data_IF_958828348448
#
_entry.id   IF_958828348448
#
_cell.length_a   1.000
_cell.length_b   1.000
_cell.length_c   1.000
_cell.angle_alpha   90.00
_cell.angle_beta   90.00
_cell.angle_gamma   90.00
#
_symmetry.space_group_name_H-M   'P 1'
#
loop_
_entity.id
_entity.type
_entity.pdbx_description
1 polymer ?
#
# COMPACT_ATOMS: atom_id res chain seq x y z
N UNK A 1 -36.19 -52.26 6.01
CA UNK A 1 -35.70 -50.62 6.28
C UNK A 1 -34.75 -50.80 6.70
N UNK A 2 -33.56 -51.79 6.51
CA UNK A 2 -32.19 -51.76 7.12
C UNK A 2 -31.42 -51.96 6.45
N UNK A 3 -31.46 -52.81 5.05
CA UNK A 3 -30.34 -53.23 4.56
C UNK A 3 -30.24 -52.35 3.14
N UNK A 4 -31.03 -51.47 2.74
CA UNK A 4 -30.98 -50.37 1.92
C UNK A 4 -30.04 -49.37 2.09
N UNK A 5 -29.99 -48.61 3.51
CA UNK A 5 -29.16 -47.80 3.54
C UNK A 5 -28.20 -47.82 3.85
N UNK A 6 -27.33 -49.19 4.01
CA UNK A 6 -26.49 -49.87 4.24
C UNK A 6 -25.14 -50.34 2.95
N UNK A 7 -26.53 -50.43 2.06
CA UNK A 7 -26.02 -50.55 0.51
C UNK A 7 -25.68 -49.14 -0.03
N UNK A 8 -26.40 -48.09 0.06
CA UNK A 8 -26.40 -46.64 -0.17
C UNK A 8 -25.35 -46.20 0.27
N UNK A 9 -24.92 -46.16 1.89
CA UNK A 9 -24.18 -45.78 2.62
C UNK A 9 -22.67 -46.42 1.93
N UNK A 10 -22.20 -47.40 1.46
CA UNK A 10 -20.92 -48.01 1.26
C UNK A 10 -20.64 -47.49 -0.41
N UNK A 11 -21.85 -47.43 -1.38
CA UNK A 11 -22.10 -46.60 -2.89
C UNK A 11 -21.06 -45.47 -2.56
N UNK A 12 -21.71 -44.65 -1.57
CA UNK A 12 -20.79 -42.84 -1.49
C UNK A 12 -19.67 -43.26 -1.11
N UNK A 13 -19.22 -44.72 -0.20
CA UNK A 13 -17.96 -44.28 0.33
C UNK A 13 -16.99 -44.81 -0.97
N UNK A 14 -17.54 -45.50 -1.73
CA UNK A 14 -16.57 -45.93 -2.56
C UNK A 14 -16.59 -45.41 -4.06
N UNK A 15 -17.01 -44.03 -4.12
CA UNK A 15 -16.91 -42.68 -4.91
C UNK A 15 -16.09 -41.85 -4.67
N UNK A 16 -15.46 -41.40 -3.26
CA UNK A 16 -14.73 -40.83 -2.50
C UNK A 16 -12.97 -41.14 -2.84
N UNK A 17 -12.53 -42.32 -2.92
CA UNK A 17 -11.25 -42.23 -3.32
C UNK A 17 -10.77 -42.50 -4.73
N UNK A 18 -10.36 -42.18 -5.60
CA UNK A 18 -9.41 -41.82 -6.35
C UNK A 18 -9.54 -40.71 -7.46
N UNK A 19 -9.02 -39.52 -6.78
CA UNK A 19 -8.78 -38.54 -7.76
C UNK A 19 -7.20 -38.33 -7.48
N UNK A 20 -6.88 -39.45 -8.01
CA UNK A 20 -5.42 -39.32 -8.61
C UNK A 20 -4.85 -37.49 -9.14
N UNK A 21 -4.53 -36.67 -8.44
CA UNK A 21 -4.12 -35.88 -9.04
C UNK A 21 -3.12 -36.40 -10.03
N UNK A 22 -2.71 -35.93 -11.43
CA UNK A 22 -2.08 -36.17 -12.21
C UNK A 22 -1.04 -35.06 -11.37
N UNK A 23 0.06 -35.97 -11.06
CA UNK A 23 2.22 -35.08 -10.64
C UNK A 23 2.03 -34.24 -12.05
N UNK A 24 1.70 -32.52 -11.76
CA UNK A 24 2.42 -32.04 -12.59
C UNK A 24 3.61 -31.89 -11.74
N UNK A 25 5.09 -31.76 -12.20
CA UNK A 25 6.11 -31.76 -11.74
C UNK A 25 6.02 -30.79 -10.79
N UNK A 26 6.46 -31.24 -9.35
CA UNK A 26 5.88 -30.84 -8.45
C UNK A 26 6.86 -29.77 -7.91
N UNK A 27 5.76 -28.55 -8.19
CA UNK A 27 6.44 -27.17 -7.68
C UNK A 27 6.95 -27.12 -6.49
N UNK A 28 8.39 -27.14 -6.05
CA UNK A 28 8.84 -26.82 -4.96
C UNK A 28 7.93 -25.27 -4.17
N UNK A 29 8.67 -25.36 -2.63
CA UNK A 29 7.90 -24.13 -1.81
C UNK A 29 9.11 -23.07 -2.52
N UNK A 30 8.89 -21.54 -2.81
CA UNK A 30 9.74 -20.84 -2.97
C UNK A 30 10.99 -20.38 -2.22
N UNK A 31 11.13 -20.72 -1.04
CA UNK A 31 12.29 -20.98 -0.36
C UNK A 31 13.42 -21.65 -0.23
N UNK A 32 13.02 -23.09 -0.95
CA UNK A 32 13.73 -24.07 -1.21
C UNK A 32 14.33 -23.99 -2.43
N UNK A 33 13.86 -23.12 -3.44
CA UNK A 33 14.18 -22.93 -4.34
C UNK A 33 14.80 -21.55 -5.14
N UNK A 34 14.74 -20.62 -4.33
CA UNK A 34 15.36 -19.29 -4.33
C UNK A 34 15.94 -19.10 -2.97
N UNK A 35 17.09 -20.05 -2.72
CA UNK A 35 18.24 -19.72 -1.45
C UNK A 35 19.18 -19.03 -1.68
N UNK A 36 18.59 -17.60 -0.79
CA UNK A 36 18.99 -16.14 -0.77
C UNK A 36 20.10 -16.23 0.39
N UNK A 37 21.38 -15.85 0.40
CA UNK A 37 22.18 -15.58 1.74
C UNK A 37 22.95 -14.23 1.13
N UNK A 38 23.36 -13.68 2.66
CA UNK A 38 24.30 -12.56 2.41
C UNK A 38 25.29 -12.42 3.31
N UNK A 39 26.60 -11.91 2.86
CA UNK A 39 28.01 -11.28 3.70
C UNK A 39 28.43 -10.44 3.44
N UNK A 40 29.09 -9.93 4.33
CA UNK A 40 29.99 -8.76 4.24
C UNK A 40 31.39 -9.05 3.46
N UNK A 41 31.45 -8.61 2.10
CA UNK A 41 33.06 -8.23 2.10
C UNK A 41 34.28 -8.06 2.21
N UNK A 42 33.71 -6.25 2.98
CA UNK A 42 34.19 -5.88 3.19
C UNK A 42 33.55 -4.66 4.20
N UNK A 43 34.54 -4.02 4.68
CA UNK A 43 33.68 -2.42 5.51
C UNK A 43 32.13 -2.17 4.67
N UNK A 44 32.57 -1.55 3.37
CA UNK A 44 31.69 -1.07 2.51
C UNK A 44 30.97 -1.36 1.55
N UNK A 45 30.79 -3.16 1.67
CA UNK A 45 30.40 -4.15 0.67
C UNK A 45 29.69 -5.30 1.52
N UNK A 46 28.54 -5.53 1.12
CA UNK A 46 27.53 -6.99 0.92
C UNK A 46 27.71 -7.91 -0.62
N UNK A 47 27.66 -8.60 -0.37
CA UNK A 47 27.69 -9.70 -1.52
C UNK A 47 26.74 -10.57 -0.94
N UNK A 48 25.20 -10.50 -1.80
CA UNK A 48 24.23 -11.27 -1.84
C UNK A 48 23.95 -11.91 -3.18
N UNK A 49 24.05 -13.43 -2.65
CA UNK A 49 24.15 -14.61 -3.09
C UNK A 49 22.65 -15.50 -3.53
N UNK A 50 21.86 -15.60 -4.67
CA UNK A 50 21.17 -16.65 -4.91
C UNK A 50 21.46 -17.93 -5.11
N UNK A 51 21.17 -19.15 -4.46
CA UNK A 51 21.03 -20.31 -5.19
C UNK A 51 19.94 -20.46 -5.54
N UNK A 52 19.53 -21.11 -7.27
CA UNK A 52 18.42 -21.51 -8.08
C UNK A 52 18.79 -22.68 -8.61
N UNK A 53 17.02 -23.23 -8.04
CA UNK A 53 16.83 -24.54 -8.65
C UNK A 53 17.21 -24.93 -9.76
N UNK A 54 17.41 -25.94 -10.76
CA UNK A 54 16.91 -26.16 -12.20
C UNK A 54 15.82 -26.14 -12.58
N UNK A 55 15.35 -25.16 -13.43
CA UNK A 55 14.13 -25.28 -13.80
C UNK A 55 13.47 -23.76 -13.29
N UNK A 56 13.96 -23.03 -12.95
CA UNK A 56 13.46 -22.22 -12.19
C UNK A 56 14.64 -20.52 -12.68
N UNK A 57 14.00 -19.57 -12.67
CA UNK A 57 14.19 -17.81 -12.82
C UNK A 57 14.11 -16.59 -11.79
N UNK A 58 15.02 -15.95 -11.17
CA UNK A 58 14.66 -14.66 -11.21
C UNK A 58 14.41 -13.35 -11.91
N UNK A 59 14.13 -12.64 -11.54
CA UNK A 59 13.95 -11.58 -12.54
C UNK A 59 14.35 -10.35 -12.13
N UNK A 60 15.54 -9.60 -12.72
CA UNK A 60 16.36 -8.77 -12.20
C UNK A 60 15.72 -7.14 -11.58
N UNK A 61 14.36 -6.75 -12.57
CA UNK A 61 13.20 -5.60 -11.96
C UNK A 61 12.85 -5.92 -11.24
N UNK A 62 12.28 -7.25 -10.55
CA UNK A 62 12.03 -7.18 -9.07
C UNK A 62 12.69 -7.19 -8.02
N UNK A 63 13.66 -6.93 -8.06
CA UNK A 63 14.57 -7.07 -6.43
C UNK A 63 14.70 -5.80 -6.50
N UNK A 64 14.81 -5.85 -4.82
CA UNK A 64 14.71 -4.36 -4.38
C UNK A 64 15.63 -4.87 -3.25
N UNK A 65 16.46 -3.90 -2.41
CA UNK A 65 17.02 -4.04 -1.33
C UNK A 65 16.82 -2.79 0.22
N UNK A 66 16.60 -2.93 1.02
CA UNK A 66 16.58 -2.60 1.96
C UNK A 66 17.03 -2.85 3.22
N UNK A 67 17.39 -1.83 3.94
CA UNK A 67 18.04 -2.00 5.11
C UNK A 67 17.21 -1.69 6.41
N UNK A 68 16.92 -2.51 7.89
CA UNK A 68 15.86 -1.71 8.94
C UNK A 68 17.27 -1.61 9.58
N UNK A 69 18.52 -1.51 9.47
CA UNK A 69 19.21 -0.79 10.41
C UNK A 69 19.49 0.71 10.18
N UNK A 70 19.09 1.71 10.61
CA UNK A 70 19.09 3.16 10.00
C UNK A 70 20.53 3.64 10.02
N UNK A 71 21.64 3.50 10.51
CA UNK A 71 22.70 3.95 10.71
C UNK A 71 23.48 3.66 9.42
N UNK A 72 22.69 2.66 8.55
CA UNK A 72 23.62 2.10 7.32
C UNK A 72 22.75 2.78 5.89
N UNK A 73 22.86 3.03 5.24
CA UNK A 73 23.03 3.75 3.61
C UNK A 73 23.12 2.70 2.97
N UNK A 74 22.56 2.19 2.01
CA UNK A 74 22.79 1.41 0.72
C UNK A 74 22.87 2.23 -0.25
N UNK A 75 24.07 1.67 -1.34
CA UNK A 75 24.17 2.24 -2.58
C UNK A 75 23.99 1.33 -3.51
N UNK A 76 23.95 2.25 -5.21
CA UNK A 76 23.40 1.24 -5.95
C UNK A 76 23.83 -0.44 -5.85
N UNK A 77 23.10 -1.20 -6.28
CA UNK A 77 23.19 -2.42 -6.23
C UNK A 77 23.89 -3.34 -8.07
N UNK A 78 24.81 -3.67 -7.59
CA UNK A 78 25.97 -3.54 -8.97
C UNK A 78 25.22 -5.29 -9.07
N UNK A 79 24.39 -5.15 -10.27
CA UNK A 79 24.18 -6.49 -11.33
C UNK A 79 25.11 -7.07 -11.74
N UNK A 80 25.31 -8.77 -11.73
CA UNK A 80 25.65 -9.09 -12.93
C UNK A 80 25.18 -9.27 -14.67
N UNK A 81 25.89 -9.40 -15.47
CA UNK A 81 24.73 -9.29 -16.73
C UNK A 81 24.01 -10.94 -16.62
N UNK A 82 21.99 -10.50 -16.65
CA UNK A 82 21.57 -11.52 -16.66
C UNK A 82 21.27 -12.12 -18.17
N UNK A 83 20.73 -13.29 -18.41
CA UNK A 83 20.15 -13.46 -19.99
C UNK A 83 18.97 -13.07 -20.09
N UNK A 84 18.69 -11.85 -21.31
CA UNK A 84 17.73 -11.26 -21.94
C UNK A 84 16.91 -13.05 -22.78
N UNK A 85 15.52 -12.36 -22.03
CA UNK A 85 14.52 -13.13 -22.91
C UNK A 85 13.37 -11.74 -23.56
N UNK A 86 13.28 -12.35 -24.86
CA UNK A 86 11.82 -11.37 -25.12
C UNK A 86 10.61 -12.06 -25.23
N UNK A 87 9.39 -11.35 -24.30
CA UNK A 87 8.26 -11.44 -24.21
C UNK A 87 7.70 -10.93 -25.22
N UNK A 88 6.60 -10.98 -25.57
CA UNK A 88 5.66 -10.56 -26.77
C UNK A 88 4.39 -9.34 -25.58
N UNK A 89 4.46 -9.33 -24.63
CA UNK A 89 3.76 -8.58 -23.92
C UNK A 89 4.62 -7.76 -22.76
N UNK A 90 5.78 -8.21 -22.47
CA UNK A 90 6.52 -7.29 -21.49
C UNK A 90 7.90 -7.14 -21.90
N UNK A 91 8.12 -7.06 -23.14
CA UNK A 91 9.07 -6.69 -24.09
C UNK A 91 10.34 -7.56 -23.28
N UNK A 92 11.57 -7.05 -23.27
CA UNK A 92 13.00 -7.68 -22.55
C UNK A 92 12.83 -7.65 -21.54
N UNK A 93 12.83 -8.81 -21.30
CA UNK A 93 13.13 -9.39 -19.81
C UNK A 93 14.61 -9.64 -19.27
N UNK A 94 15.41 -9.08 -18.49
CA UNK A 94 16.48 -10.04 -18.01
C UNK A 94 16.59 -10.75 -16.65
N UNK A 95 16.88 -12.28 -16.71
CA UNK A 95 16.88 -13.27 -15.80
C UNK A 95 17.60 -14.08 -15.68
N UNK A 96 17.90 -14.54 -14.51
CA UNK A 96 18.92 -14.95 -13.76
C UNK A 96 18.80 -16.40 -13.10
N UNK A 97 19.70 -17.73 -13.68
CA UNK A 97 19.44 -19.28 -13.06
C UNK A 97 21.00 -19.15 -12.63
N UNK A 98 20.11 -20.80 -11.87
CA UNK A 98 21.77 -21.44 -10.90
C UNK A 98 22.16 -20.57 -9.88
N UNK A 99 23.07 -19.78 -10.23
CA UNK A 99 23.51 -18.79 -9.29
C UNK A 99 23.76 -17.18 -9.66
N UNK A 100 23.17 -16.33 -8.64
CA UNK A 100 23.46 -14.71 -8.67
C UNK A 100 23.80 -14.19 -8.22
N UNK A 101 24.85 -13.60 -7.95
CA UNK A 101 25.86 -12.41 -6.52
C UNK A 101 25.86 -11.31 -7.39
N UNK A 102 25.33 -10.60 -6.77
CA UNK A 102 25.07 -8.93 -6.45
C UNK A 102 25.82 -8.13 -5.32
N UNK A 103 26.10 -7.53 -5.76
CA UNK A 103 27.74 -6.51 -5.03
C UNK A 103 26.71 -5.51 -4.51
N UNK A 104 26.81 -5.01 -3.23
CA UNK A 104 25.37 -4.18 -2.76
C UNK A 104 26.66 -3.75 -2.04
N UNK A 105 27.51 -1.77 -2.54
CA UNK A 105 28.09 -0.94 -1.67
C UNK A 105 27.58 -0.43 -0.73
N UNK A 106 28.01 -0.26 0.68
CA UNK A 106 27.21 0.28 1.78
C UNK A 106 28.11 1.38 1.97
N UNK A 107 27.53 2.28 2.85
CA UNK A 107 28.02 3.39 3.56
C UNK A 107 27.56 3.42 4.84
N UNK A 108 28.28 2.90 5.84
CA UNK A 108 28.24 2.94 6.97
C UNK A 108 29.03 4.32 8.05
N UNK A 109 27.66 5.01 8.08
CA UNK A 109 28.10 6.29 9.09
C UNK A 109 28.47 5.98 10.39
N UNK A 110 28.26 5.27 11.21
CA UNK A 110 28.70 5.38 12.82
C UNK A 110 28.99 4.20 13.23
N UNK A 111 29.85 3.32 12.51
CA UNK A 111 30.58 1.78 12.76
C UNK A 111 29.38 0.40 13.37
N UNK A 112 28.39 0.13 12.88
CA UNK A 112 27.88 -0.69 12.77
C UNK A 112 28.28 -1.86 13.00
N UNK A 113 28.30 -2.87 13.88
CA UNK A 113 28.67 -4.07 13.86
C UNK A 113 28.22 -5.18 13.10
N UNK A 114 26.54 -4.76 13.42
CA UNK A 114 26.01 -5.77 12.11
C UNK A 114 24.10 -4.82 11.83
N UNK A 115 24.12 -5.51 10.75
CA UNK A 115 22.85 -4.76 9.92
C UNK A 115 22.09 -6.30 9.78
N UNK A 116 20.27 -5.73 9.31
CA UNK A 116 19.68 -6.70 8.96
C UNK A 116 19.55 -5.86 7.46
N UNK A 117 19.07 -6.56 6.18
CA UNK A 117 19.41 -6.49 5.26
C UNK A 117 17.77 -7.18 4.91
N UNK A 118 17.11 -6.72 3.98
CA UNK A 118 15.95 -6.85 3.68
C UNK A 118 15.68 -6.96 2.27
N UNK A 119 15.33 -8.29 1.56
CA UNK A 119 15.75 -8.72 -0.07
C UNK A 119 14.60 -9.33 -0.34
N UNK A 120 14.30 -8.12 -1.39
CA UNK A 120 12.81 -8.58 -2.16
C UNK A 120 12.82 -8.61 -3.69
N UNK A 121 12.47 -10.20 -3.94
CA UNK A 121 12.26 -10.77 -5.25
C UNK A 121 11.52 -11.59 -5.59
N UNK A 122 11.43 -11.96 -6.75
CA UNK A 122 10.52 -12.84 -7.21
C UNK A 122 10.53 -13.52 -8.26
N UNK A 123 10.28 -15.00 -8.93
CA UNK A 123 10.71 -15.61 -9.63
C UNK A 123 9.97 -16.94 -10.07
N UNK A 124 9.73 -17.09 -10.90
CA UNK A 124 8.85 -18.26 -11.88
C UNK A 124 9.51 -19.52 -12.51
N UNK A 125 8.79 -20.36 -12.57
CA UNK A 125 9.14 -22.25 -13.16
C UNK A 125 9.07 -21.99 -14.33
N UNK A 126 9.73 -22.46 -15.27
CA UNK A 126 9.69 -22.86 -16.32
C UNK A 126 8.61 -22.99 -17.57
N UNK A 127 7.78 -24.18 -16.19
CA UNK A 127 6.59 -24.14 -16.74
C UNK A 127 5.17 -23.22 -16.47
N UNK A 128 5.81 -22.30 -16.85
CA UNK A 128 4.98 -21.08 -16.63
C UNK A 128 4.33 -20.70 -15.25
N UNK A 129 4.36 -21.29 -14.35
CA UNK A 129 4.46 -20.87 -13.04
C UNK A 129 5.05 -19.63 -12.29
N UNK A 130 4.72 -18.49 -12.03
CA UNK A 130 5.08 -17.50 -10.94
C UNK A 130 4.98 -17.19 -9.84
N UNK A 131 5.76 -17.01 -8.92
CA UNK A 131 5.63 -17.03 -7.52
C UNK A 131 5.16 -15.74 -6.99
N UNK A 132 4.48 -15.41 -6.22
CA UNK A 132 4.19 -13.89 -6.09
C UNK A 132 5.63 -13.54 -5.14
N UNK A 133 5.52 -11.81 -5.28
CA UNK A 133 6.12 -10.93 -4.34
C UNK A 133 6.92 -11.52 -3.22
N UNK A 134 8.91 -12.12 -2.77
CA UNK A 134 9.06 -13.04 -1.82
C UNK A 134 9.84 -11.45 -0.87
N UNK A 135 9.85 -11.72 0.55
CA UNK A 135 10.49 -10.69 1.47
C UNK A 135 11.28 -11.73 2.81
N UNK A 136 12.38 -11.39 2.27
CA UNK A 136 13.83 -12.52 3.22
C UNK A 136 14.32 -11.38 3.94
N UNK A 137 14.63 -11.35 5.54
CA UNK A 137 15.56 -10.55 6.33
C UNK A 137 16.49 -11.91 6.44
N UNK A 138 17.69 -10.96 6.14
CA UNK A 138 19.10 -11.61 6.16
C UNK A 138 20.13 -10.98 7.07
N UNK A 139 20.29 -11.49 8.25
CA UNK A 139 21.18 -10.87 9.05
C UNK A 139 22.82 -10.77 8.74
N UNK A 140 23.32 -9.72 8.67
CA UNK A 140 24.79 -9.51 8.30
C UNK A 140 25.42 -8.88 9.15
N UNK A 141 26.84 -9.89 9.36
CA UNK A 141 27.63 -9.11 10.56
C UNK A 141 29.14 -8.15 9.98
N UNK A 142 29.16 -7.03 9.96
CA UNK A 142 29.72 -6.09 9.12
C UNK A 142 31.40 -6.16 9.94
N UNK A 143 32.66 -6.07 9.17
CA UNK A 143 33.39 -5.63 9.86
C UNK A 143 33.74 -4.24 10.07
N UNK A 144 34.46 -4.43 11.27
CA UNK A 144 34.55 -2.57 11.51
C UNK A 144 35.72 -1.66 10.85
N UNK A 145 34.98 -1.00 10.59
CA UNK A 145 36.14 0.10 9.37
C UNK A 145 36.56 1.05 10.24
N UNK A 146 38.03 0.86 10.54
CA UNK A 146 38.57 2.19 11.24
C UNK A 146 39.12 3.06 10.45
N UNK A 147 38.24 3.96 9.97
CA UNK A 147 38.44 5.42 9.51
C UNK A 147 39.45 6.69 9.49
N UNK A 148 40.85 5.89 9.06
CA UNK A 148 41.95 6.94 8.77
C UNK A 148 41.47 8.44 7.95
N UNK A 149 41.31 9.65 8.45
CA UNK A 149 41.15 10.44 7.73
C UNK A 149 42.47 11.12 7.07
N UNK A 150 42.28 11.40 5.74
CA UNK A 150 43.29 11.81 4.85
C UNK A 150 42.49 12.74 3.91
N UNK A 151 43.01 14.47 3.85
CA UNK A 151 41.83 15.00 3.29
C UNK A 151 42.47 15.68 2.21
N UNK A 152 42.32 15.25 1.14
CA UNK A 152 43.51 15.83 0.12
C UNK A 152 42.81 16.92 -0.92
N UNK A 153 43.38 17.81 -1.45
CA UNK A 153 43.44 18.73 -1.70
C UNK A 153 42.07 19.35 -3.23
N UNK A 154 41.43 17.67 -3.69
CA UNK A 154 40.98 17.40 -4.93
C UNK A 154 39.30 17.96 -4.14
N UNK A 155 39.10 17.71 -2.98
CA UNK A 155 37.73 17.78 -2.60
C UNK A 155 37.17 19.25 -2.83
N UNK A 156 38.13 21.02 -2.64
CA UNK A 156 38.19 22.04 -3.20
C UNK A 156 37.75 22.45 -4.32
N UNK A 157 38.26 21.36 -5.37
CA UNK A 157 37.62 21.28 -6.97
C UNK A 157 36.48 21.39 -6.97
N UNK A 158 36.20 19.63 -6.88
CA UNK A 158 35.02 19.37 -6.81
C UNK A 158 33.40 20.38 -6.65
N UNK A 159 34.02 20.99 -5.36
CA UNK A 159 32.56 21.95 -4.68
C UNK A 159 32.16 22.74 -5.88
N UNK A 160 33.57 22.97 -6.66
CA UNK A 160 33.67 24.20 -7.97
C UNK A 160 32.64 23.85 -9.14
N UNK A 161 32.62 22.55 -9.39
CA UNK A 161 32.54 21.64 -10.71
C UNK A 161 30.76 20.93 -10.07
N UNK A 162 30.39 20.78 -8.71
CA UNK A 162 28.56 20.66 -8.03
C UNK A 162 28.02 21.65 -8.53
N UNK A 163 28.33 22.34 -8.88
CA UNK A 163 27.30 23.60 -9.33
C UNK A 163 26.80 23.55 -10.56
N UNK A 164 26.78 22.81 -11.45
CA UNK A 164 26.96 22.80 -12.92
C UNK A 164 26.57 21.58 -13.36
N UNK A 165 26.38 20.71 -12.66
CA UNK A 165 25.59 19.11 -13.72
C UNK A 165 24.52 18.59 -12.16
N UNK A 166 23.56 18.56 -11.81
CA UNK A 166 23.13 17.70 -11.35
C UNK A 166 21.29 18.36 -11.25
N UNK A 167 20.93 18.94 -11.73
CA UNK A 167 19.10 19.72 -11.94
C UNK A 167 18.61 18.77 -13.05
N UNK A 168 18.38 17.73 -13.62
CA UNK A 168 18.18 17.19 -14.59
C UNK A 168 17.01 15.95 -13.74
N UNK A 169 17.50 15.17 -12.23
CA UNK A 169 16.56 14.19 -12.38
C UNK A 169 17.26 13.83 -10.97
N UNK A 170 16.66 14.75 -9.81
CA UNK A 170 16.47 13.95 -8.34
C UNK A 170 16.00 15.51 -7.83
N UNK A 171 15.00 15.69 -7.16
CA UNK A 171 14.33 16.40 -6.21
C UNK A 171 14.12 14.86 -5.45
N UNK A 172 14.74 14.39 -4.80
CA UNK A 172 14.53 12.99 -3.83
C UNK A 172 12.62 13.08 -3.01
N UNK A 173 12.18 12.47 -2.86
CA UNK A 173 10.83 12.97 -2.55
C UNK A 173 11.09 13.16 -0.87
N UNK A 174 10.41 13.85 -0.75
CA UNK A 174 10.64 14.31 1.04
C UNK A 174 9.80 12.86 1.94
N UNK A 175 10.53 12.90 3.02
CA UNK A 175 9.70 12.36 4.03
C UNK A 175 8.63 12.56 4.65
N UNK A 176 7.06 11.77 4.62
CA UNK A 176 5.93 12.44 4.98
C UNK A 176 5.58 13.91 6.24
N UNK A 177 6.42 13.67 7.37
CA UNK A 177 6.72 14.59 8.04
C UNK A 177 7.76 15.88 7.88
N UNK A 178 8.57 15.71 6.60
CA UNK A 178 9.07 17.02 6.28
C UNK A 178 8.14 17.83 4.93
N UNK A 179 7.44 16.82 4.24
CA UNK A 179 6.52 17.45 3.21
C UNK A 179 5.03 17.92 3.51
N UNK A 180 4.46 17.71 5.39
CA UNK A 180 3.93 17.84 5.49
C UNK A 180 4.07 18.29 7.07
N UNK A 181 4.35 19.81 7.07
CA UNK A 181 5.09 19.78 8.71
C UNK A 181 3.26 20.31 9.44
N UNK A 182 2.88 19.58 10.34
CA UNK A 182 1.92 19.73 11.33
C UNK A 182 2.13 20.16 12.43
N UNK A 183 1.15 21.23 13.00
CA UNK A 183 1.36 22.29 14.16
C UNK A 183 0.20 22.66 15.38
N UNK A 184 0.28 22.69 16.47
CA UNK A 184 -1.08 22.90 17.40
C UNK A 184 -0.51 23.72 18.30
N UNK A 185 -1.03 24.57 18.47
CA UNK A 185 -0.64 25.44 20.11
C UNK A 185 -1.91 25.63 20.16
N UNK A 186 -1.99 25.86 21.69
CA UNK A 186 -3.50 26.64 22.22
C UNK A 186 -3.14 28.28 22.44
N UNK A 187 -3.98 28.67 21.66
CA UNK A 187 -3.89 30.28 20.89
C UNK A 187 -4.76 30.91 22.88
N UNK A 188 -5.39 30.52 23.02
CA UNK A 188 -6.90 30.83 24.63
C UNK A 188 -7.00 29.54 25.21
N UNK A 189 -7.61 29.98 26.20
CA UNK A 189 -8.51 28.91 26.80
C UNK A 189 -9.76 28.36 26.31
N UNK A 190 -9.82 28.66 25.06
CA UNK A 190 -11.11 28.07 24.47
C UNK A 190 -11.23 28.08 22.96
N UNK A 191 -9.79 28.39 22.21
CA UNK A 191 -9.49 28.64 21.65
C UNK A 191 -8.06 27.32 20.78
N UNK A 192 -8.13 26.34 19.85
CA UNK A 192 -6.82 26.10 19.12
C UNK A 192 -6.50 26.44 17.77
N UNK A 193 -4.80 26.84 18.33
CA UNK A 193 -5.00 26.89 16.66
C UNK A 193 -4.14 25.45 16.32
N UNK A 194 -4.15 26.07 14.62
CA UNK A 194 -3.89 24.61 14.73
C UNK A 194 -3.38 24.63 12.36
N UNK A 195 -1.63 24.07 12.46
CA UNK A 195 -1.23 24.41 10.77
C UNK A 195 -1.25 23.77 10.65
N UNK A 196 -1.05 23.35 9.03
CA UNK A 196 -0.52 22.20 7.95
C UNK A 196 -0.33 23.31 7.20
N UNK A 197 1.79 23.33 6.88
CA UNK A 197 2.59 23.41 6.19
C UNK A 197 3.16 22.39 5.23
N UNK A 198 2.45 22.54 3.90
CA UNK A 198 3.25 21.83 2.91
C UNK A 198 4.52 22.18 2.21
N UNK A 199 5.45 21.45 2.33
CA UNK A 199 6.73 21.72 1.53
C UNK A 199 6.26 22.73 -0.04
N UNK A 200 7.73 23.10 -0.70
CA UNK A 200 7.19 23.35 -2.06
C UNK A 200 7.11 21.79 -3.27
N UNK A 201 6.21 22.07 -4.15
CA UNK A 201 5.89 21.48 -4.96
C UNK A 201 5.20 19.82 -3.98
N UNK A 202 4.56 20.31 -2.69
CA UNK A 202 3.38 19.34 -2.15
C UNK A 202 2.28 19.85 -1.94
N UNK A 203 1.02 19.29 -2.40
CA UNK A 203 -0.31 19.72 -1.73
C UNK A 203 -0.92 18.42 -0.55
N UNK A 204 -1.87 19.46 0.27
CA UNK A 204 -2.64 18.75 1.12
C UNK A 204 -4.16 18.67 0.12
N UNK A 205 -4.77 17.82 0.31
CA UNK A 205 -6.54 17.48 -0.03
C UNK A 205 -7.51 18.09 0.79
N UNK A 206 -7.71 19.25 0.69
CA UNK A 206 -8.68 19.86 1.70
C UNK A 206 -10.13 18.95 2.72
N UNK A 207 -10.65 17.94 1.41
CA UNK A 207 -11.70 17.28 2.25
C UNK A 207 -11.08 16.21 2.75
N UNK A 208 -10.11 16.01 2.93
CA UNK A 208 -8.93 14.61 3.93
C UNK A 208 -8.98 15.12 5.35
N UNK A 209 -9.14 16.51 5.56
CA UNK A 209 -8.38 16.88 7.14
C UNK A 209 -9.74 16.39 8.09
N UNK A 210 -9.06 15.73 9.17
CA UNK A 210 -10.38 15.32 10.35
C UNK A 210 -9.33 15.68 11.52
N UNK A 211 -10.26 16.24 12.80
CA UNK A 211 -9.64 16.00 13.64
C UNK A 211 -10.71 15.48 14.96
N UNK A 212 -9.93 15.48 15.93
CA UNK A 212 -10.24 14.22 16.65
C UNK A 212 -9.19 14.44 18.05
N UNK A 213 -10.01 14.94 19.25
CA UNK A 213 -9.69 14.66 20.38
C UNK A 213 -10.13 13.07 21.35
N UNK A 214 -8.47 12.73 21.66
CA UNK A 214 -8.38 11.33 22.16
C UNK A 214 -8.42 11.43 23.97
N UNK A 215 -9.24 11.19 24.76
CA UNK A 215 -9.15 10.38 26.10
C UNK A 215 -9.91 11.78 26.79
N UNK A 216 -10.48 12.97 25.98
CA UNK A 216 -10.99 13.63 26.63
C UNK A 216 -12.56 13.83 26.35
N UNK A 217 -13.48 13.82 27.81
CA UNK A 217 -14.89 13.13 27.60
C UNK A 217 -15.40 14.80 28.04
N UNK A 218 -14.83 15.21 28.36
CA UNK A 218 -15.04 16.95 28.97
C UNK A 218 -15.00 18.26 28.12
N UNK A 219 -13.96 17.87 26.79
CA UNK A 219 -13.27 18.87 26.49
C UNK A 219 -14.06 18.13 24.73
N UNK A 220 -14.75 18.98 24.21
CA UNK A 220 -15.11 18.67 22.72
C UNK A 220 -14.41 19.94 21.60
N UNK A 221 -14.02 19.48 20.34
CA UNK A 221 -14.45 20.56 19.45
C UNK A 221 -15.12 21.01 19.24
N UNK A 222 -15.29 22.26 19.12
CA UNK A 222 -16.49 23.07 18.50
C UNK A 222 -16.52 23.02 17.15
N UNK A 223 -17.67 23.95 16.07
CA UNK A 223 -17.40 24.40 15.19
C UNK A 223 -16.74 24.74 14.47
N UNK A 224 -15.72 24.07 13.21
CA UNK A 224 -14.31 25.15 12.83
C UNK A 224 -14.69 25.07 10.90
N UNK A 225 -14.31 25.86 10.19
CA UNK A 225 -14.59 25.72 8.75
C UNK A 225 -12.71 26.01 8.45
N UNK A 226 -13.09 25.06 7.35
CA UNK A 226 -11.23 24.96 6.53
C UNK A 226 -11.50 26.00 5.75
N UNK A 227 -10.32 27.19 5.26
CA UNK A 227 -10.37 27.97 4.10
C UNK A 227 -10.54 27.19 2.77
N UNK A 228 -10.99 28.05 1.70
CA UNK A 228 -11.41 27.17 0.51
C UNK A 228 -10.04 27.48 -0.01
N UNK A 229 -10.13 25.72 -0.48
CA UNK A 229 -8.73 25.89 -1.63
C UNK A 229 -8.31 26.09 -2.83
N UNK A 230 -7.44 26.01 -3.97
CA UNK A 230 -7.59 25.76 -4.96
C UNK A 230 -8.03 24.71 -5.93
N UNK A 231 -8.85 24.52 -6.57
CA UNK A 231 -9.63 23.54 -7.75
C UNK A 231 -8.41 23.13 -8.54
N UNK A 232 -8.58 21.63 -8.24
CA UNK A 232 -7.60 20.75 -8.66
C UNK A 232 -8.62 19.70 -9.41
N UNK A 233 -8.12 18.90 -10.69
CA UNK A 233 -8.43 17.36 -11.21
C UNK A 233 -7.44 16.85 -10.96
N UNK A 234 -7.53 16.04 -10.27
CA UNK A 234 -6.57 14.58 -10.04
C UNK A 234 -7.18 13.21 -10.38
N UNK A 235 -6.09 12.68 -11.18
CA UNK A 235 -6.33 11.41 -11.77
C UNK A 235 -7.14 9.96 -11.04
N UNK A 236 -6.92 10.15 -9.63
CA UNK A 236 -7.26 8.89 -8.82
C UNK A 236 -8.76 9.88 -8.22
N UNK A 237 -8.85 11.06 -8.06
CA UNK A 237 -9.93 11.72 -6.73
C UNK A 237 -11.05 12.42 -7.88
N UNK A 238 -10.71 12.73 -9.18
CA UNK A 238 -11.49 13.57 -9.89
C UNK A 238 -11.42 14.95 -9.52
N UNK A 239 -12.14 15.91 -9.41
CA UNK A 239 -12.48 17.40 -9.25
C UNK A 239 -12.35 17.44 -7.40
N UNK A 240 -11.24 17.79 -7.15
CA UNK A 240 -10.71 18.13 -5.58
C UNK A 240 -10.49 19.51 -5.15
N UNK A 241 -10.91 19.94 -3.91
CA UNK A 241 -9.84 21.32 -3.65
C UNK A 241 -8.31 21.23 -3.42
N UNK A 242 -7.55 21.29 -3.01
CA UNK A 242 -6.08 21.51 -2.44
C UNK A 242 -5.48 22.63 -1.69
N UNK A 243 -4.78 21.96 -1.32
CA UNK A 243 -3.77 23.56 -0.70
C UNK A 243 -2.25 23.42 -1.09
N UNK A 244 -1.48 24.42 -1.17
CA UNK A 244 0.01 24.23 -1.80
C UNK A 244 0.41 25.01 -0.27
N UNK A 245 -0.09 25.82 0.27
CA UNK A 245 0.26 26.82 0.86
C UNK A 245 -0.08 26.50 2.09
N UNK A 246 0.40 27.13 3.42
CA UNK A 246 -0.44 27.24 4.65
C UNK A 246 -1.48 27.07 5.03
N UNK A 247 -1.90 25.86 5.61
CA UNK A 247 -3.53 25.72 6.47
C UNK A 247 -3.69 26.22 7.34
N UNK A 248 -4.03 27.18 8.18
CA UNK A 248 -4.24 27.38 9.28
C UNK A 248 -5.68 27.40 9.61
N UNK A 249 -5.99 27.35 10.67
CA UNK A 249 -7.58 27.08 11.69
C UNK A 249 -7.67 27.46 12.48
N UNK A 250 -8.26 28.18 13.26
CA UNK A 250 -8.46 28.30 14.74
C UNK A 250 -9.94 27.50 15.06
N UNK A 251 -9.33 26.52 15.98
CA UNK A 251 -10.78 25.76 16.62
C UNK A 251 -11.47 25.96 17.96
N UNK A 252 -12.53 26.52 18.15
CA UNK A 252 -13.36 26.49 18.95
C UNK A 252 -13.21 25.52 20.77
N UNK A 253 -13.00 25.53 21.77
CA UNK A 253 -13.20 24.45 22.46
C UNK A 253 -14.10 24.68 23.17
N UNK A 254 -14.84 23.53 23.42
CA UNK A 254 -16.73 23.28 24.26
C UNK A 254 -15.99 22.60 25.46
N UNK A 255 -15.68 23.33 26.45
CA UNK A 255 -15.21 22.90 28.02
C UNK A 255 -16.10 22.68 28.89
N UNK A 256 -16.71 21.31 29.64
CA UNK A 256 -17.40 21.06 30.86
C UNK A 256 -16.31 21.70 31.78
N UNK A 257 -15.85 21.76 31.90
CA UNK A 257 -14.98 21.87 33.15
C UNK A 257 -13.49 22.98 33.23
N UNK A 258 -13.20 24.26 33.85
CA UNK A 258 -12.49 25.44 33.75
C UNK A 258 -11.38 25.15 33.77
N UNK A 259 -10.62 23.96 34.82
CA UNK A 259 -9.55 23.27 35.64
C UNK A 259 -8.62 23.07 34.44
N UNK A 260 -7.19 23.62 34.36
CA UNK A 260 -6.11 23.07 33.38
C UNK A 260 -6.42 21.50 33.24
N UNK A 261 -5.85 20.71 32.44
CA UNK A 261 -5.88 19.60 32.08
C UNK A 261 -5.04 19.86 30.52
N UNK A 262 -4.40 18.38 30.63
CA UNK A 262 -3.96 18.57 29.34
C UNK A 262 -4.42 17.05 28.52
N UNK A 263 -4.85 18.04 26.95
CA UNK A 263 -5.28 16.60 25.83
C UNK A 263 -4.58 16.25 24.81
N UNK A 264 -5.19 15.18 24.22
CA UNK A 264 -4.40 14.96 22.65
C UNK A 264 -5.17 14.81 21.84
N UNK A 265 -4.98 15.93 21.21
CA UNK A 265 -4.90 16.18 19.72
C UNK A 265 -4.58 15.56 18.11
N UNK A 266 -5.38 14.65 17.71
CA UNK A 266 -4.81 13.50 16.82
C UNK A 266 -5.48 14.46 15.53
N UNK A 267 -4.85 14.33 14.83
CA UNK A 267 -4.71 15.27 13.19
C UNK A 267 -4.61 14.34 11.88
N UNK A 268 -5.69 13.72 11.74
CA UNK A 268 -5.53 13.20 9.91
C UNK A 268 -5.76 14.06 8.83
N UNK A 269 -4.98 13.77 7.59
CA UNK A 269 -4.40 14.50 6.47
C UNK A 269 -4.00 13.54 5.52
N UNK A 270 -4.21 14.30 4.56
CA UNK A 270 -3.44 13.74 3.19
C UNK A 270 -2.74 14.60 2.17
N UNK A 271 -1.95 14.04 1.12
CA UNK A 271 -1.07 15.14 0.44
C UNK A 271 -0.60 14.44 -0.41
N UNK A 272 0.01 14.89 -1.69
CA UNK A 272 0.73 14.79 -2.53
C UNK A 272 1.73 15.35 -3.27
N UNK A 273 2.53 14.87 -3.87
CA UNK A 273 3.71 15.67 -4.55
C UNK A 273 3.14 16.36 -6.01
N UNK A 274 3.20 17.03 -6.48
CA UNK A 274 3.02 17.79 -7.78
C UNK A 274 3.29 16.97 -9.00
N UNK A 275 4.49 16.02 -9.09
CA UNK A 275 4.90 15.11 -9.53
C UNK A 275 4.17 13.96 -9.80
N UNK A 276 2.88 13.49 -8.86
CA UNK A 276 2.40 12.56 -9.23
C UNK A 276 2.21 11.53 -8.57
N UNK A 277 3.05 11.41 -6.99
CA UNK A 277 3.13 10.53 -6.04
C UNK A 277 2.37 11.24 -4.87
N UNK A 278 1.43 10.56 -4.25
CA UNK A 278 0.31 10.37 -3.21
C UNK A 278 1.01 9.47 -2.23
N UNK A 279 1.15 10.16 -0.59
CA UNK A 279 1.56 9.57 0.52
C UNK A 279 -0.26 8.94 0.92
N UNK A 280 -0.07 8.07 1.45
CA UNK A 280 -1.22 7.38 2.69
C UNK A 280 -1.83 8.14 3.36
N UNK A 281 -3.50 7.78 3.58
CA UNK A 281 -3.61 8.66 4.95
C UNK A 281 -2.84 8.48 6.12
N UNK A 282 -2.25 10.05 6.40
CA UNK A 282 -1.42 10.23 7.88
C UNK A 282 -2.25 10.65 9.02
N UNK A 283 -1.27 10.38 10.02
CA UNK A 283 -2.18 10.67 11.05
C UNK A 283 -1.05 11.56 12.06
N UNK A 284 -0.95 12.42 12.85
CA UNK A 284 0.13 13.23 13.80
C UNK A 284 -1.36 13.44 15.10
N UNK A 285 -0.35 12.90 16.12
CA UNK A 285 -1.19 13.43 17.56
C UNK A 285 -0.08 14.62 18.37
N UNK A 286 -1.00 15.17 18.95
CA UNK A 286 0.06 16.00 19.68
C UNK A 286 -0.90 16.58 20.95
N UNK A 287 0.11 16.47 22.07
CA UNK A 287 -0.71 17.12 23.80
C UNK A 287 -0.34 18.21 23.70
N UNK A 288 -1.58 18.90 24.40
CA UNK A 288 -1.71 20.25 24.49
C UNK A 288 -2.21 20.29 25.91
N UNK A 289 -1.37 21.52 26.65
CA UNK A 289 -1.83 21.48 28.12
C UNK A 289 -2.52 23.02 28.44
N UNK A 290 -3.76 22.61 28.28
CA UNK A 290 -5.09 24.05 28.60
C UNK A 290 -4.86 25.05 29.51
N UNK A 291 -4.72 25.80 29.92
CA UNK A 291 -4.82 26.71 31.31
C UNK A 291 -6.14 26.96 31.48
N UNK A 292 -6.40 27.23 32.68
CA UNK A 292 -7.35 27.51 33.36
C UNK A 292 -8.34 28.17 32.49
N UNK A 293 -9.71 28.03 32.61
CA UNK A 293 -10.73 28.86 31.80
C UNK A 293 -11.53 29.77 32.68
N UNK A 294 -11.49 31.17 32.03
CA UNK A 294 -12.73 32.36 33.28
C UNK A 294 -13.62 32.02 33.00
N UNK A 295 -14.37 31.74 31.89
CA UNK A 295 -16.03 31.24 31.95
C UNK A 295 -16.42 30.51 30.91
N UNK A 296 -17.82 29.60 31.17
CA UNK A 296 -17.90 28.97 30.26
C UNK A 296 -18.85 29.37 28.94
N UNK A 297 -18.38 29.65 27.88
CA UNK A 297 -19.33 29.85 26.72
C UNK A 297 -19.87 28.72 25.74
N UNK A 298 -21.31 28.91 26.60
CA UNK A 298 -22.45 28.05 25.81
C UNK A 298 -22.77 29.10 25.00
N UNK A 299 -22.59 29.09 23.55
CA UNK A 299 -23.37 30.22 22.53
C UNK A 299 -23.79 28.96 21.61
N UNK A 300 -24.96 28.43 22.03
CA UNK A 300 -25.99 27.61 20.84
C UNK A 300 -27.01 28.66 20.63
N UNK A 301 -26.52 28.32 18.91
CA UNK A 301 -27.56 28.22 18.16
C UNK A 301 -27.11 28.27 16.84
N UNK A 302 -26.41 27.55 16.31
CA UNK A 302 -26.63 27.54 14.81
C UNK A 302 -27.90 25.99 14.41
N UNK A 303 -29.03 26.64 13.58
CA UNK A 303 -30.10 25.60 12.47
C UNK A 303 -28.81 24.62 12.10
N UNK A 304 -29.32 23.31 12.13
CA UNK A 304 -28.76 22.38 11.72
C UNK A 304 -28.33 23.21 9.94
N UNK A 305 -27.57 23.08 8.88
CA UNK A 305 -27.91 22.98 7.73
C UNK A 305 -27.63 21.15 7.67
N UNK A 306 -28.47 20.71 6.89
CA UNK A 306 -28.15 19.11 6.40
C UNK A 306 -27.43 19.43 5.92
N UNK A 307 -25.86 18.33 6.38
CA UNK A 307 -25.15 18.49 5.41
C UNK A 307 -25.80 17.31 4.79
N UNK A 308 -24.98 17.26 2.99
CA UNK A 308 -25.40 16.15 2.30
C UNK A 308 -24.64 14.98 2.40
N UNK A 309 -25.59 14.30 2.92
CA UNK A 309 -25.23 12.76 3.14
C UNK A 309 -24.19 12.52 1.92
N UNK A 310 -22.85 12.09 1.81
CA UNK A 310 -22.28 11.14 1.04
C UNK A 310 -22.81 9.98 0.32
N UNK A 311 -22.83 10.34 -1.50
CA UNK A 311 -23.87 9.30 -1.97
C UNK A 311 -23.88 8.32 -1.73
N UNK A 312 -22.75 7.57 -0.96
CA UNK A 312 -22.64 6.45 -0.86
C UNK A 312 -23.83 6.09 1.06
N UNK A 313 -23.99 7.45 1.51
CA UNK A 313 -24.88 6.84 2.91
C UNK A 313 -25.94 7.23 2.79
N UNK A 314 -26.68 8.22 1.53
CA UNK A 314 -27.96 8.27 1.10
C UNK A 314 -28.56 7.12 0.02
N UNK A 315 -27.32 6.36 -0.44
CA UNK A 315 -28.02 5.03 -0.86
C UNK A 315 -28.11 4.08 0.11
N UNK A 316 -27.21 3.95 1.33
CA UNK A 316 -27.61 3.13 2.30
C UNK A 316 -28.32 3.06 3.01
N UNK A 317 -28.70 4.74 3.44
CA UNK A 317 -29.95 4.94 4.15
C UNK A 317 -31.66 4.79 3.38
N UNK A 318 -31.73 5.23 1.56
CA UNK A 318 -32.37 5.03 0.98
C UNK A 318 -32.89 3.47 1.47
N UNK A 319 -31.83 2.50 1.50
CA UNK A 319 -31.81 0.78 1.30
C UNK A 319 -32.70 0.44 2.22
N UNK A 320 -32.61 1.07 3.46
CA UNK A 320 -33.05 0.51 4.80
C UNK A 320 -34.53 1.04 4.71
N UNK A 321 -34.85 2.28 4.56
CA UNK A 321 -36.24 2.69 4.29
C UNK A 321 -37.36 2.48 3.17
N UNK A 322 -36.97 1.65 1.81
CA UNK A 322 -37.81 1.48 1.04
C UNK A 322 -37.96 -0.41 0.65
N UNK A 323 -38.68 0.06 0.42
CA UNK A 323 -39.54 -1.92 0.04
C UNK A 323 -38.93 -2.87 -0.65
N UNK A 324 -38.64 -3.88 0.19
CA UNK A 324 -37.81 -5.28 0.04
C UNK A 324 -37.99 -5.51 -1.60
N UNK A 325 -39.00 -5.22 -1.90
CA UNK A 325 -39.19 -5.82 -3.58
C UNK A 325 -38.80 -5.03 -4.28
N UNK A 326 -38.62 -3.35 -4.41
CA UNK A 326 -37.96 -2.35 -5.12
C UNK A 326 -36.23 -2.68 -5.19
N UNK A 327 -36.01 -3.06 -3.68
CA UNK A 327 -34.69 -3.20 -3.72
C UNK A 327 -34.00 -4.50 -4.18
N UNK A 328 -34.76 -5.48 -4.39
CA UNK A 328 -34.57 -6.70 -5.24
C UNK A 328 -34.71 -6.44 -6.62
N UNK A 329 -35.47 -6.42 -6.86
CA UNK A 329 -35.55 -5.67 -8.77
C UNK A 329 -34.45 -4.58 -8.75
N UNK A 330 -34.27 -3.86 -8.34
CA UNK A 330 -33.28 -2.72 -8.64
C UNK A 330 -31.38 -3.66 -8.41
N UNK A 331 -31.33 -4.25 -7.67
CA UNK A 331 -30.51 -5.23 -7.30
C UNK A 331 -30.03 -6.27 -8.67
N UNK A 332 -31.48 -7.08 -8.87
CA UNK A 332 -31.02 -7.95 -10.23
C UNK A 332 -30.90 -7.00 -11.43
N UNK A 333 -31.18 -5.98 -11.87
CA UNK A 333 -31.40 -4.99 -12.67
C UNK A 333 -29.62 -4.78 -12.99
N UNK A 334 -29.28 -4.24 -11.77
CA UNK A 334 -27.70 -3.58 -11.63
C UNK A 334 -26.74 -4.55 -11.99
N UNK A 335 -26.97 -5.97 -11.39
CA UNK A 335 -26.58 -6.89 -11.82
C UNK A 335 -26.64 -7.84 -13.13
N UNK A 336 -27.86 -7.78 -13.63
CA UNK A 336 -27.88 -7.89 -14.81
C UNK A 336 -27.41 -6.95 -16.05
N UNK A 337 -27.10 -5.89 -15.78
CA UNK A 337 -26.37 -4.74 -16.22
C UNK A 337 -25.25 -4.43 -16.40
N UNK A 338 -24.51 -5.07 -15.43
CA UNK A 338 -22.60 -5.44 -15.09
C UNK A 338 -22.99 -6.39 -15.55
N UNK A 339 -23.37 -7.43 -15.51
CA UNK A 339 -23.64 -9.06 -16.65
C UNK A 339 -23.21 -8.77 -18.08
N UNK A 340 -23.48 -7.29 -18.57
CA UNK A 340 -23.50 -7.21 -19.99
C UNK A 340 -22.66 -5.89 -20.42
N UNK A 341 -21.51 -5.80 -19.57
CA UNK A 341 -20.52 -4.85 -19.33
C UNK A 341 -19.25 -5.47 -20.34
N UNK A 342 -17.99 -4.65 -21.23
CA UNK A 342 -17.38 -5.26 -21.96
C UNK A 342 -16.50 -6.23 -21.54
N UNK A 343 -16.13 -6.46 -20.42
CA UNK A 343 -15.29 -6.86 -19.40
C UNK A 343 -16.08 -8.36 -18.97
N UNK A 344 -16.89 -9.01 -18.79
CA UNK A 344 -17.42 -10.34 -19.17
C UNK A 344 -17.74 -10.60 -20.30
N UNK A 345 -18.18 -10.26 -21.45
CA UNK A 345 -18.23 -10.32 -22.80
C UNK A 345 -16.91 -11.65 -23.45
N UNK A 346 -16.07 -11.51 -23.25
CA UNK A 346 -14.93 -12.27 -23.63
C UNK A 346 -15.03 -13.98 -22.90
N UNK A 347 -15.80 -13.66 -21.81
CA UNK A 347 -15.74 -15.26 -21.46
C UNK A 347 -17.09 -15.79 -22.00
N UNK A 348 -18.01 -15.06 -22.10
CA UNK A 348 -19.27 -15.84 -23.03
C UNK A 348 -19.02 -16.75 -24.37
N UNK A 349 -18.00 -15.96 -25.36
CA UNK A 349 -17.85 -17.01 -26.43
C UNK A 349 -17.08 -18.31 -25.80
N UNK A 350 -16.29 -18.05 -24.93
CA UNK A 350 -15.13 -19.07 -24.41
C UNK A 350 -15.65 -20.51 -24.03
N UNK A 351 -16.99 -19.93 -23.16
CA UNK A 351 -17.87 -20.59 -22.30
C UNK A 351 -18.86 -21.63 -23.35
N UNK A 352 -19.90 -20.78 -24.62
CA UNK A 352 -20.35 -20.75 -25.50
C UNK A 352 -19.43 -21.92 -26.80
N UNK A 353 -18.16 -21.74 -27.08
CA UNK A 353 -17.64 -22.63 -27.92
C UNK A 353 -17.05 -23.93 -27.16
N UNK A 354 -16.89 -23.89 -25.80
CA UNK A 354 -16.97 -25.35 -25.03
C UNK A 354 -17.69 -25.92 -24.74
N UNK A 355 -19.12 -25.36 -24.83
CA UNK A 355 -20.76 -26.18 -24.31
C UNK A 355 -20.57 -26.76 -25.48
N UNK A 356 -20.59 -25.75 -27.17
CA UNK A 356 -21.46 -26.54 -28.57
C UNK A 356 -20.15 -27.01 -29.07
N UNK A 357 -18.59 -26.59 -28.71
CA UNK A 357 -17.74 -27.28 -29.44
C UNK A 357 -17.53 -29.01 -28.86
N UNK A 358 -18.05 -29.26 -27.75
CA UNK A 358 -18.30 -30.84 -27.19
C UNK A 358 -19.66 -31.20 -27.55
N UNK A 359 -19.44 -31.60 -28.87
CA UNK A 359 -20.46 -32.85 -29.45
C UNK A 359 -21.22 -33.86 -28.86
N UNK A 360 -22.36 -34.45 -28.28
CA UNK A 360 -22.65 -35.20 -28.15
C UNK A 360 -22.66 -36.33 -26.80
N UNK A 361 -22.06 -35.73 -25.69
CA UNK A 361 -22.39 -36.34 -24.56
C UNK A 361 -23.05 -35.39 -23.37
N UNK A 362 -22.91 -33.97 -23.16
CA UNK A 362 -23.46 -32.96 -22.55
C UNK A 362 -25.19 -32.94 -22.09
N UNK A 363 -25.45 -33.91 -21.10
CA UNK A 363 -26.77 -33.72 -20.77
C UNK A 363 -27.07 -32.51 -20.18
N UNK A 364 -28.26 -31.96 -19.93
CA UNK A 364 -28.71 -30.69 -19.53
C UNK A 364 -28.56 -30.60 -18.02
N UNK A 365 -28.27 -31.66 -17.33
CA UNK A 365 -28.32 -31.47 -15.79
C UNK A 365 -27.02 -31.58 -15.49
N UNK A 366 -25.72 -31.66 -16.19
CA UNK A 366 -24.10 -31.51 -15.78
C UNK A 366 -24.08 -29.96 -16.42
N UNK A 367 -24.81 -29.54 -17.39
CA UNK A 367 -24.26 -28.35 -18.24
C UNK A 367 -24.75 -27.21 -17.19
N UNK A 368 -26.25 -27.38 -16.56
CA UNK A 368 -26.71 -26.87 -15.14
C UNK A 368 -26.12 -26.74 -13.67
N UNK A 369 -25.08 -28.34 -13.50
CA UNK A 369 -24.44 -28.30 -12.01
C UNK A 369 -22.60 -27.03 -12.68
N UNK A 370 -21.97 -27.33 -13.84
CA UNK A 370 -21.45 -26.18 -13.54
C UNK A 370 -21.40 -24.92 -13.87
N UNK A 371 -22.70 -24.55 -14.35
CA UNK A 371 -23.02 -23.14 -14.43
C UNK A 371 -23.42 -22.81 -12.96
N UNK A 372 -24.02 -23.77 -12.03
CA UNK A 372 -24.29 -23.59 -10.67
C UNK A 372 -22.75 -23.45 -9.68
N UNK A 373 -21.84 -24.18 -10.16
CA UNK A 373 -20.52 -23.89 -9.28
C UNK A 373 -19.94 -22.73 -9.86
N UNK A 374 -20.04 -22.20 -10.37
CA UNK A 374 -19.31 -20.78 -11.30
C UNK A 374 -20.31 -19.63 -10.38
N UNK A 375 -21.61 -19.70 -10.19
CA UNK A 375 -21.91 -18.35 -9.48
C UNK A 375 -21.91 -18.84 -8.13
N UNK A 376 -21.47 -20.10 -7.36
CA UNK A 376 -21.43 -19.89 -6.19
C UNK A 376 -19.77 -19.72 -5.30
N UNK A 377 -19.10 -19.68 -6.58
CA UNK A 377 -17.53 -19.56 -5.95
C UNK A 377 -17.53 -18.32 -6.78
#
# INVERSE_FOLDING_TARGET
>A
MSRFKIVFICLISLFSQTAFSIESDELLPPEQVFQASAKAVGPNQIEVTWTIAKGYSLYRKSMRFETKTPEIQLGDAVFPPGKIKHDELLGDIEHYREQLKINLPVKDSKGASATQLVVHYQGCADIGVCYPPQEKALDIKLPTSTLAANVSPVDSLVKGISGLKSNLFQAELLPPDQAFQFSATVKDPSTLHVSWLPAEGYYLYREKFKLELIGSDKVKLGAYSLPNGTPKEDEAFGHVEIFHSEVAVDIPLIRSDTVPQQIKLKAYYQGCADRGVCYPPMDKTVELELPQAASMSSTGNSTQPTAPLSEQDQITQSLHNDSLWGTLVSFFGFGLLLSLTPCVFPMIPILSGIIVGRGHNITTARAFLLSLSYVVA
#
